data_IF_375712804928
#
_entry.id   IF_375712804928
#
_cell.length_a   1.000
_cell.length_b   1.000
_cell.length_c   1.000
_cell.angle_alpha   90.00
_cell.angle_beta   90.00
_cell.angle_gamma   90.00
#
_symmetry.space_group_name_H-M   'P 1'
#
loop_
_entity.id
_entity.type
_entity.pdbx_description
1 polymer ?
#
# COMPACT_ATOMS: atom_id res chain seq x y z
N UNK A 1 13.74 43.03 39.16
CA UNK A 1 14.32 42.12 37.46
C UNK A 1 14.97 40.67 37.55
N UNK A 2 14.41 39.96 38.59
CA UNK A 2 14.42 38.69 38.83
C UNK A 2 13.09 37.96 38.54
N UNK A 3 12.28 38.44 38.63
CA UNK A 3 10.81 38.22 38.34
C UNK A 3 10.38 37.97 36.83
N UNK A 4 10.90 38.72 36.70
CA UNK A 4 10.53 38.83 34.55
C UNK A 4 11.65 37.35 34.05
N UNK A 5 12.91 37.21 34.34
CA UNK A 5 13.51 35.80 34.10
C UNK A 5 13.16 34.57 34.35
N UNK A 6 12.10 34.62 35.14
CA UNK A 6 11.77 33.24 35.72
C UNK A 6 10.63 33.01 34.93
N UNK A 7 9.80 33.78 34.67
CA UNK A 7 8.84 33.83 34.20
C UNK A 7 8.70 33.11 32.26
N UNK A 8 10.37 33.58 31.86
CA UNK A 8 10.38 33.01 30.04
C UNK A 8 10.24 31.73 30.50
N UNK A 9 10.55 30.92 31.33
CA UNK A 9 10.64 29.48 31.32
C UNK A 9 9.18 28.46 31.22
N UNK A 10 7.84 29.45 31.20
CA UNK A 10 6.67 28.63 30.73
C UNK A 10 6.30 29.10 29.77
N UNK A 11 6.33 30.03 28.83
CA UNK A 11 5.61 30.79 27.36
C UNK A 11 5.61 29.25 26.06
N UNK A 12 5.10 28.90 26.07
CA UNK A 12 4.32 27.94 25.00
C UNK A 12 5.35 28.75 23.86
N UNK A 13 5.96 28.19 22.85
CA UNK A 13 6.73 28.52 21.68
C UNK A 13 5.45 28.22 20.32
N UNK A 14 5.14 29.36 19.76
CA UNK A 14 4.12 29.10 18.69
C UNK A 14 4.86 28.03 17.41
N UNK A 15 6.31 28.12 16.95
CA UNK A 15 6.78 27.62 16.14
C UNK A 15 7.04 26.06 17.08
N UNK A 16 7.39 26.09 18.06
CA UNK A 16 7.15 24.69 18.57
C UNK A 16 5.56 23.65 18.08
N UNK A 17 4.67 24.17 18.61
CA UNK A 17 3.67 23.68 18.01
C UNK A 17 3.49 23.50 16.58
N UNK A 18 3.82 24.26 16.15
CA UNK A 18 3.94 24.17 13.96
C UNK A 18 4.91 22.92 13.99
N UNK A 19 6.06 23.11 14.50
CA UNK A 19 7.33 21.58 14.71
C UNK A 19 6.30 20.57 14.68
N UNK A 20 5.86 20.15 15.73
CA UNK A 20 4.90 18.91 16.35
C UNK A 20 4.11 19.07 15.48
N UNK A 21 2.85 19.75 15.09
CA UNK A 21 1.99 19.49 14.27
C UNK A 21 2.36 18.88 12.73
N UNK A 22 3.48 19.59 12.21
CA UNK A 22 4.49 19.18 10.99
C UNK A 22 4.63 17.62 11.11
N UNK A 23 4.83 16.82 12.43
CA UNK A 23 5.53 15.69 12.35
C UNK A 23 4.28 14.58 12.70
N UNK A 24 3.09 15.23 13.22
CA UNK A 24 1.86 14.34 13.01
C UNK A 24 0.71 15.36 13.82
N UNK A 25 -0.10 15.40 12.80
CA UNK A 25 -1.44 16.23 12.94
C UNK A 25 -2.02 15.86 14.12
N UNK A 26 -2.28 17.04 15.04
CA UNK A 26 -2.31 17.15 16.40
C UNK A 26 -1.93 17.44 17.41
N UNK A 27 -0.88 17.08 17.43
CA UNK A 27 0.45 17.52 18.41
C UNK A 27 0.49 18.81 18.67
N UNK A 28 0.37 19.45 17.51
CA UNK A 28 0.66 20.73 18.33
C UNK A 28 -0.66 21.42 18.99
N UNK A 29 -1.74 21.10 19.05
CA UNK A 29 -3.03 21.21 19.54
C UNK A 29 -2.55 20.40 21.06
N UNK A 30 -2.06 20.03 21.34
CA UNK A 30 -1.82 18.75 22.60
C UNK A 30 -1.43 19.83 23.14
N UNK A 31 0.30 20.19 22.47
CA UNK A 31 1.10 21.03 22.95
C UNK A 31 0.52 22.38 23.70
N UNK A 32 -0.31 23.23 22.99
CA UNK A 32 -1.02 23.92 23.39
C UNK A 32 -2.56 23.74 24.75
N UNK A 33 -2.80 22.31 25.38
CA UNK A 33 -3.58 21.77 26.18
C UNK A 33 -4.89 21.82 25.47
N UNK A 34 -4.79 21.44 24.19
CA UNK A 34 -6.59 21.24 23.79
C UNK A 34 -6.18 19.62 23.57
N UNK A 35 -6.14 18.72 24.15
CA UNK A 35 -5.79 16.97 24.43
C UNK A 35 -6.81 16.59 23.21
N UNK A 36 -8.37 17.14 23.53
CA UNK A 36 -8.89 16.39 22.76
C UNK A 36 -9.14 16.45 21.23
N UNK A 37 -8.98 18.02 20.67
CA UNK A 37 -8.54 18.32 19.12
C UNK A 37 -7.68 17.85 18.47
N UNK A 38 -6.70 17.63 19.88
CA UNK A 38 -5.20 17.10 19.02
C UNK A 38 -5.35 15.79 18.24
N UNK A 39 -6.25 14.77 19.68
CA UNK A 39 -6.57 13.31 19.41
C UNK A 39 -7.33 13.56 18.31
N UNK A 40 -8.64 14.11 18.14
CA UNK A 40 -9.64 13.82 16.65
C UNK A 40 -8.80 13.96 15.79
N UNK A 41 -7.67 15.31 15.46
CA UNK A 41 -6.96 15.18 14.31
C UNK A 41 -6.03 14.34 14.18
N UNK A 42 -5.48 13.75 15.06
CA UNK A 42 -4.52 12.69 14.72
C UNK A 42 -4.96 11.11 13.95
N UNK A 43 -6.67 11.16 14.57
CA UNK A 43 -7.25 9.75 14.56
C UNK A 43 -7.78 9.73 13.24
N UNK A 44 -8.22 11.30 12.56
CA UNK A 44 -8.66 11.53 11.18
C UNK A 44 -7.87 11.56 10.44
N UNK A 45 -7.14 11.91 10.46
CA UNK A 45 -5.52 11.47 9.30
C UNK A 45 -5.30 10.57 9.63
N UNK A 46 -4.60 9.76 10.44
CA UNK A 46 -4.39 8.19 10.54
C UNK A 46 -5.05 7.10 10.23
N UNK A 47 -6.57 7.17 10.25
CA UNK A 47 -7.52 6.15 10.38
C UNK A 47 -8.30 6.49 8.55
N UNK A 48 -9.11 7.36 9.10
CA UNK A 48 -10.46 7.52 8.03
C UNK A 48 -9.61 8.05 6.41
N UNK A 49 -8.48 8.86 6.52
CA UNK A 49 -8.28 8.79 4.82
C UNK A 49 -7.58 7.78 4.23
N UNK A 50 -6.74 6.61 5.50
CA UNK A 50 -6.95 5.62 4.43
C UNK A 50 -7.36 4.63 4.56
N UNK A 51 -8.30 4.17 4.98
CA UNK A 51 -9.57 3.19 4.96
C UNK A 51 -10.52 4.26 4.25
N UNK A 52 -10.83 5.19 3.86
CA UNK A 52 -11.40 6.27 2.74
C UNK A 52 -10.63 5.22 1.42
N UNK A 53 -9.47 5.66 1.41
CA UNK A 53 -8.79 5.16 -0.21
C UNK A 53 -8.28 3.42 0.07
N UNK A 54 -8.27 2.98 0.80
CA UNK A 54 -8.66 1.26 0.98
C UNK A 54 -9.47 0.98 0.21
N UNK A 55 -10.63 1.80 0.63
CA UNK A 55 -12.16 1.20 0.21
C UNK A 55 -12.33 1.64 -1.46
N UNK A 56 -11.88 2.60 -1.98
CA UNK A 56 -11.87 3.26 -3.04
C UNK A 56 -11.14 2.47 -4.25
N UNK A 57 -10.21 1.76 -3.31
CA UNK A 57 -9.24 0.77 -4.42
C UNK A 57 -9.64 -0.56 -5.04
N UNK A 58 -10.98 -0.84 -4.59
CA UNK A 58 -11.10 -2.43 -5.03
C UNK A 58 -11.65 -2.67 -6.15
N UNK A 59 -11.50 -1.57 -7.03
CA UNK A 59 -12.44 -1.37 -8.73
C UNK A 59 -11.90 -0.61 -9.49
N UNK A 60 -11.72 -0.77 -11.00
CA UNK A 60 -10.57 -0.37 -11.78
C UNK A 60 -11.18 0.72 -12.86
N UNK A 61 -12.03 1.96 -12.59
CA UNK A 61 -12.72 3.19 -13.16
C UNK A 61 -11.83 4.27 -12.96
N UNK A 62 -11.52 4.73 -14.08
CA UNK A 62 -11.05 6.26 -14.88
C UNK A 62 -11.72 7.45 -13.40
N UNK A 63 -12.45 7.59 -13.10
CA UNK A 63 -13.19 8.33 -12.19
C UNK A 63 -12.86 8.21 -10.87
N UNK A 64 -12.18 7.01 -10.52
CA UNK A 64 -11.65 6.42 -9.16
C UNK A 64 -10.24 7.23 -8.97
N UNK A 65 -9.74 7.15 -9.70
CA UNK A 65 -8.31 7.97 -9.93
C UNK A 65 -8.02 9.42 -9.50
N UNK A 66 -9.25 10.06 -10.35
CA UNK A 66 -9.54 11.53 -10.09
C UNK A 66 -10.18 11.65 -8.55
N UNK A 67 -10.72 10.41 -8.18
CA UNK A 67 -11.35 10.61 -6.62
C UNK A 67 -10.01 10.58 -5.64
N UNK A 68 -9.01 9.56 -6.04
CA UNK A 68 -7.92 9.36 -5.05
C UNK A 68 -7.54 10.93 -5.04
N UNK A 69 -6.94 11.50 -6.28
CA UNK A 69 -6.30 12.21 -6.32
C UNK A 69 -7.15 13.75 -5.29
N UNK A 70 -8.31 14.24 -5.95
CA UNK A 70 -8.77 14.66 -4.87
C UNK A 70 -8.73 14.55 -3.68
N UNK A 71 -8.75 13.20 -3.15
CA UNK A 71 -8.92 13.01 -1.75
C UNK A 71 -7.70 13.25 -0.88
N UNK A 72 -6.74 12.51 -1.82
CA UNK A 72 -5.16 13.34 -1.13
C UNK A 72 -4.64 14.93 -1.11
N UNK A 73 -5.35 15.69 -2.20
CA UNK A 73 -5.34 17.07 -1.85
C UNK A 73 -6.22 17.88 -0.81
N UNK A 74 -7.33 17.31 -0.76
CA UNK A 74 -8.10 17.45 0.28
C UNK A 74 -7.86 17.25 1.96
N UNK A 75 -6.86 15.85 1.86
CA UNK A 75 -6.47 15.30 3.08
C UNK A 75 -5.55 16.34 3.67
N UNK A 76 -4.69 17.02 2.40
CA UNK A 76 -3.41 17.96 2.82
C UNK A 76 -3.95 18.91 2.64
N UNK A 77 -5.09 19.89 2.21
CA UNK A 77 -5.56 20.90 2.75
C UNK A 77 -5.88 20.67 4.02
N UNK A 78 -6.58 19.89 4.66
CA UNK A 78 -6.85 19.69 6.24
C UNK A 78 -5.54 19.60 7.07
N UNK A 79 -3.98 19.15 6.86
CA UNK A 79 -3.25 19.07 7.20
C UNK A 79 -2.92 20.05 6.82
N UNK A 80 -2.63 20.90 6.63
CA UNK A 80 -2.13 22.39 6.63
C UNK A 80 -3.13 23.51 7.20
N UNK A 81 -4.52 23.25 7.04
CA UNK A 81 -5.41 24.19 8.05
C UNK A 81 -4.93 23.35 9.50
N UNK A 82 -5.07 22.34 9.86
CA UNK A 82 -3.85 22.07 10.95
C UNK A 82 -3.15 22.55 11.85
N UNK A 83 -1.98 22.66 10.98
CA UNK A 83 -0.81 23.37 11.05
C UNK A 83 -0.89 24.87 11.57
N UNK A 84 -2.03 25.71 10.53
CA UNK A 84 -1.95 27.33 10.94
C UNK A 84 -3.20 26.76 12.39
N UNK A 85 -3.83 26.56 12.75
CA UNK A 85 -4.97 26.83 13.46
C UNK A 85 -4.34 26.58 15.03
N UNK A 86 -2.83 25.14 14.47
CA UNK A 86 -1.91 24.77 16.04
C UNK A 86 -0.95 26.68 16.01
N UNK A 87 -0.57 27.01 15.36
CA UNK A 87 0.28 28.34 15.23
C UNK A 87 -0.58 29.25 16.14
N UNK A 88 -1.64 29.49 15.60
CA UNK A 88 -2.87 30.36 16.05
C UNK A 88 -3.54 30.27 17.66
N UNK A 89 -3.76 28.94 17.66
CA UNK A 89 -3.73 28.75 19.04
C UNK A 89 -2.86 28.52 20.12
N UNK A 90 -1.11 28.57 19.60
CA UNK A 90 -0.41 28.59 20.17
C UNK A 90 -0.23 30.13 20.71
N UNK A 91 -0.37 30.67 19.46
CA UNK A 91 -0.02 32.19 20.03
C UNK A 91 -1.20 33.21 20.96
N UNK A 92 -2.68 32.52 21.10
CA UNK A 92 -3.64 32.61 22.29
C UNK A 92 -3.59 32.05 23.47
N UNK A 93 -2.52 31.15 23.53
CA UNK A 93 -2.54 30.19 24.78
C UNK A 93 -1.15 30.48 25.65
N UNK A 94 -0.47 31.15 24.80
CA UNK A 94 1.05 31.05 25.61
C UNK A 94 1.24 32.05 27.01
N UNK A 95 0.20 32.92 27.01
CA UNK A 95 0.03 33.85 28.53
C UNK A 95 -0.18 32.99 29.60
N UNK A 96 -1.10 32.23 29.59
CA UNK A 96 -2.29 31.53 30.43
C UNK A 96 -2.41 30.20 30.57
N UNK A 97 -0.65 29.68 30.04
CA UNK A 97 -0.78 27.93 30.26
C UNK A 97 -0.45 26.84 31.28
N UNK A 98 -1.23 26.58 31.74
CA UNK A 98 -0.60 25.72 33.24
C UNK A 98 -0.11 24.38 32.27
N UNK A 99 0.75 23.69 32.42
CA UNK A 99 0.87 22.01 31.98
C UNK A 99 0.38 21.49 32.62
N UNK A 100 -0.03 20.72 31.94
CA UNK A 100 -0.85 19.03 32.54
C UNK A 100 0.25 17.92 32.62
N UNK A 101 -0.37 16.72 33.24
CA UNK A 101 0.06 15.86 33.43
C UNK A 101 0.54 14.94 31.83
N UNK A 102 0.04 14.90 30.83
CA UNK A 102 -0.18 14.56 29.70
C UNK A 102 1.13 15.45 28.97
N UNK A 103 1.65 16.46 29.44
CA UNK A 103 2.39 17.15 28.74
C UNK A 103 3.99 16.52 28.30
N UNK A 104 4.26 15.65 29.18
CA UNK A 104 5.55 15.08 28.87
C UNK A 104 6.08 14.18 28.32
N UNK A 105 7.32 14.46 27.57
CA UNK A 105 7.94 14.16 26.07
C UNK A 105 7.25 12.93 25.82
N UNK A 106 7.01 11.52 26.78
CA UNK A 106 7.44 10.23 26.41
C UNK A 106 5.99 10.20 25.92
N UNK A 107 4.49 11.02 26.25
CA UNK A 107 3.12 10.85 25.67
C UNK A 107 3.15 11.17 24.05
N UNK A 108 4.36 12.03 23.76
CA UNK A 108 4.49 12.36 22.47
C UNK A 108 5.20 11.52 21.60
N UNK A 109 5.83 10.73 22.32
CA UNK A 109 6.74 9.52 21.72
C UNK A 109 5.88 8.29 21.37
N UNK A 110 5.10 8.03 22.21
CA UNK A 110 4.13 7.22 22.44
C UNK A 110 2.96 7.43 21.19
N UNK A 111 2.38 8.65 21.15
CA UNK A 111 1.51 9.03 20.45
C UNK A 111 2.11 9.32 18.24
N UNK A 112 2.93 9.43 18.68
CA UNK A 112 4.21 9.26 17.58
C UNK A 112 4.06 7.81 16.70
N UNK A 113 4.76 6.64 17.96
CA UNK A 113 5.00 5.56 17.27
C UNK A 113 3.42 4.77 17.15
N UNK A 114 2.30 5.34 17.82
CA UNK A 114 1.39 4.64 17.57
C UNK A 114 0.57 5.10 16.59
N UNK A 115 0.55 6.24 15.92
CA UNK A 115 0.11 7.09 14.39
C UNK A 115 1.14 6.45 13.56
N UNK A 116 2.49 6.16 13.45
CA UNK A 116 2.94 5.59 12.25
C UNK A 116 3.62 4.92 12.32
N UNK A 117 3.56 4.09 13.43
CA UNK A 117 4.17 2.39 13.41
C UNK A 117 2.46 1.61 13.15
N UNK A 118 1.28 2.03 13.10
CA UNK A 118 0.38 1.68 12.56
C UNK A 118 0.48 1.30 11.09
N UNK A 119 1.16 2.96 10.50
CA UNK A 119 0.60 3.00 9.13
C UNK A 119 2.28 2.14 8.30
N UNK A 120 3.08 2.01 8.88
CA UNK A 120 3.99 1.19 8.87
C UNK A 120 3.79 -0.24 8.67
N UNK A 121 3.60 -0.74 9.58
CA UNK A 121 3.16 -2.49 9.47
C UNK A 121 2.14 -2.27 8.67
N UNK A 122 1.15 -1.82 8.49
CA UNK A 122 0.45 -1.77 7.22
C UNK A 122 1.34 -1.93 5.84
N UNK A 123 1.99 -1.06 5.49
CA UNK A 123 2.65 -1.10 4.27
C UNK A 123 3.50 -1.91 4.38
N UNK A 124 4.54 -2.54 5.46
CA UNK A 124 5.09 -3.67 5.53
C UNK A 124 4.35 -5.42 5.07
N UNK A 125 3.31 -5.34 5.70
CA UNK A 125 2.47 -6.57 5.75
C UNK A 125 1.99 -6.28 4.23
N UNK A 126 1.57 -5.48 3.81
CA UNK A 126 1.17 -5.66 2.57
C UNK A 126 2.41 -5.56 1.42
N UNK A 127 4.19 -5.37 1.46
CA UNK A 127 4.83 -5.51 0.75
C UNK A 127 5.64 -6.69 0.62
N UNK A 128 5.49 -7.51 2.40
CA UNK A 128 5.65 -8.97 2.36
C UNK A 128 5.41 -10.25 2.08
N UNK A 129 3.71 -9.55 2.32
CA UNK A 129 2.47 -11.05 1.78
C UNK A 129 1.39 -10.93 0.78
N UNK A 130 1.35 -9.73 0.28
CA UNK A 130 0.65 -9.28 -0.37
C UNK A 130 0.64 -9.51 -2.23
N UNK A 131 1.99 -9.05 -2.92
CA UNK A 131 2.49 -8.73 -3.96
C UNK A 131 4.11 -9.11 -4.32
N UNK A 132 4.56 -9.99 -5.10
CA UNK A 132 5.77 -9.84 -5.39
C UNK A 132 5.81 -9.89 -6.94
N UNK A 133 6.89 -9.18 -7.03
CA UNK A 133 6.82 -8.63 -8.89
C UNK A 133 8.11 -9.66 -8.95
N UNK A 134 7.80 -10.65 -10.43
CA UNK A 134 8.40 -11.36 -10.70
C UNK A 134 8.60 -10.84 -12.52
N UNK A 135 9.82 -11.59 -12.82
CA UNK A 135 10.43 -11.19 -13.72
C UNK A 135 10.51 -12.17 -14.81
N UNK A 136 9.82 -12.79 -16.12
CA UNK A 136 9.81 -13.38 -17.23
C UNK A 136 10.97 -13.58 -17.81
N UNK A 137 11.54 -14.60 -17.31
CA UNK A 137 12.76 -14.80 -18.59
C UNK A 137 12.69 -15.66 -19.97
N UNK A 138 11.68 -16.26 -20.00
CA UNK A 138 10.99 -17.03 -21.24
C UNK A 138 9.63 -16.63 -21.55
N UNK A 139 9.81 -16.55 -23.24
CA UNK A 139 8.78 -16.55 -23.78
C UNK A 139 7.46 -17.20 -23.72
N UNK A 140 7.31 -18.21 -22.57
CA UNK A 140 6.30 -19.51 -22.69
C UNK A 140 4.84 -19.04 -22.43
N UNK A 141 4.79 -18.09 -22.56
CA UNK A 141 3.44 -17.72 -22.03
C UNK A 141 2.90 -16.28 -23.54
N UNK A 142 4.53 -16.29 -24.89
CA UNK A 142 3.63 -15.51 -25.46
C UNK A 142 2.35 -16.29 -26.40
N UNK A 143 1.77 -14.95 -27.16
CA UNK A 143 1.48 -13.36 -26.87
C UNK A 143 1.07 -12.75 -25.51
N UNK A 144 0.63 -13.32 -24.64
CA UNK A 144 0.21 -12.83 -23.55
C UNK A 144 1.12 -12.10 -22.18
N UNK A 145 2.53 -12.30 -22.70
CA UNK A 145 3.57 -12.24 -21.68
C UNK A 145 4.63 -11.91 -22.55
N UNK A 146 5.59 -11.07 -22.45
CA UNK A 146 6.81 -10.58 -23.73
C UNK A 146 7.72 -11.22 -22.52
N UNK A 147 9.25 -11.47 -23.31
CA UNK A 147 10.53 -11.78 -22.42
C UNK A 147 10.51 -10.30 -21.75
N UNK A 148 10.99 -10.40 -20.36
CA UNK A 148 11.38 -9.19 -19.67
C UNK A 148 10.06 -8.40 -18.87
N UNK A 149 9.07 -8.88 -19.58
CA UNK A 149 7.50 -8.32 -18.36
C UNK A 149 7.86 -8.74 -17.11
N UNK A 150 7.10 -7.29 -15.86
CA UNK A 150 7.04 -7.65 -14.51
C UNK A 150 5.86 -7.92 -14.67
N UNK A 151 5.62 -8.90 -14.00
CA UNK A 151 4.34 -9.34 -13.73
C UNK A 151 4.31 -9.30 -11.94
N UNK A 152 2.78 -8.58 -11.72
CA UNK A 152 2.65 -8.66 -10.00
C UNK A 152 1.61 -9.75 -9.51
N UNK A 153 2.32 -10.81 -8.50
CA UNK A 153 1.37 -11.97 -8.29
C UNK A 153 0.96 -11.46 -7.22
N UNK A 154 -0.40 -12.01 -6.71
CA UNK A 154 -0.92 -12.52 -5.65
C UNK A 154 -1.02 -13.19 -4.90
N UNK A 155 -0.06 -13.52 -3.78
CA UNK A 155 0.48 -14.40 -3.32
C UNK A 155 -1.10 -15.50 -2.16
N UNK A 156 -1.91 -14.31 -1.69
CA UNK A 156 -3.30 -14.76 -1.39
C UNK A 156 -4.16 -15.19 -2.28
N UNK A 157 -4.17 -14.71 -3.22
CA UNK A 157 -5.47 -15.33 -4.08
C UNK A 157 -6.10 -17.08 -4.06
N UNK A 158 -5.07 -18.08 -3.38
CA UNK A 158 -5.41 -19.28 -3.28
C UNK A 158 -5.47 -19.64 -2.03
N UNK A 159 -5.25 -18.61 -0.92
CA UNK A 159 -5.44 -18.98 0.66
C UNK A 159 -6.44 -19.47 0.73
N UNK A 160 -7.63 -19.15 0.36
CA UNK A 160 -9.29 -19.72 0.97
C UNK A 160 -10.36 -20.09 -0.62
N UNK A 161 -8.98 -20.26 -1.75
CA UNK A 161 -10.07 -20.32 -3.29
C UNK A 161 -9.13 -21.41 -3.50
N UNK A 162 -9.74 -22.07 -4.48
CA UNK A 162 -9.09 -22.96 -5.50
C UNK A 162 -8.99 -22.36 -6.76
N UNK A 163 -7.65 -22.44 -7.32
CA UNK A 163 -7.06 -21.83 -8.74
C UNK A 163 -8.47 -22.55 -9.86
N UNK A 164 -8.32 -21.21 -10.80
CA UNK A 164 -10.08 -21.38 -11.48
C UNK A 164 -9.38 -21.82 -13.08
N UNK A 165 -9.87 -22.09 -14.22
CA UNK A 165 -9.93 -22.47 -15.56
C UNK A 165 -9.36 -20.92 -15.90
N UNK A 166 -8.43 -21.08 -16.88
CA UNK A 166 -8.02 -19.93 -17.32
C UNK A 166 -6.69 -19.01 -16.98
N UNK A 167 -6.83 -19.32 -15.62
CA UNK A 167 -5.94 -18.62 -14.20
C UNK A 167 -4.11 -18.55 -14.49
N UNK A 168 -3.35 -17.63 -14.88
CA UNK A 168 -2.17 -17.57 -14.83
C UNK A 168 -1.40 -17.40 -13.59
N UNK A 169 -0.86 -18.93 -13.02
CA UNK A 169 -0.18 -19.29 -11.81
C UNK A 169 1.29 -18.78 -11.63
N UNK A 170 1.68 -19.00 -10.69
CA UNK A 170 2.96 -18.80 -10.30
C UNK A 170 3.22 -19.99 -9.50
N UNK A 171 4.39 -20.91 -9.77
CA UNK A 171 4.52 -22.08 -8.62
C UNK A 171 5.82 -22.40 -8.80
N UNK A 172 6.52 -22.98 -7.78
CA UNK A 172 7.55 -23.68 -7.29
C UNK A 172 7.56 -24.71 -8.57
N UNK A 173 8.68 -24.76 -9.03
CA UNK A 173 9.11 -26.32 -10.00
C UNK A 173 8.88 -27.14 -8.69
N UNK A 174 8.66 -28.40 -9.25
CA UNK A 174 8.49 -29.33 -8.60
C UNK A 174 10.14 -30.05 -8.36
N UNK A 175 10.87 -30.27 -9.16
CA UNK A 175 12.21 -30.74 -8.81
C UNK A 175 12.92 -29.98 -8.88
N UNK A 176 12.82 -28.12 -8.72
CA UNK A 176 13.58 -27.33 -8.24
C UNK A 176 13.53 -25.77 -7.73
N UNK A 177 13.43 -26.34 -6.27
CA UNK A 177 12.74 -25.13 -5.89
C UNK A 177 12.90 -23.77 -5.38
N UNK A 178 14.33 -23.75 -6.10
CA UNK A 178 14.84 -22.40 -6.33
C UNK A 178 14.34 -21.84 -7.81
N UNK A 179 13.76 -22.33 -8.39
CA UNK A 179 13.02 -22.00 -9.77
C UNK A 179 11.14 -21.65 -9.57
N UNK A 180 11.10 -20.44 -9.98
CA UNK A 180 9.50 -20.25 -10.12
C UNK A 180 9.02 -20.26 -11.85
N UNK A 181 8.07 -21.30 -11.74
CA UNK A 181 7.22 -21.02 -13.49
C UNK A 181 5.95 -20.51 -13.36
N UNK A 182 5.76 -19.78 -14.52
CA UNK A 182 4.96 -19.28 -14.69
C UNK A 182 3.76 -19.89 -15.78
N UNK A 183 2.81 -20.87 -15.57
CA UNK A 183 1.73 -21.02 -16.17
C UNK A 183 0.47 -20.71 -16.17
N UNK A 184 -0.50 -21.06 -17.36
CA UNK A 184 -2.13 -21.14 -17.36
C UNK A 184 -2.74 -22.46 -16.97
N UNK A 185 -3.52 -21.93 -15.92
CA UNK A 185 -4.56 -23.67 -15.57
C UNK A 185 -5.50 -23.70 -16.95
N UNK A 186 -5.20 -25.02 -17.06
CA UNK A 186 -5.58 -25.58 -18.21
C UNK A 186 -7.06 -26.40 -17.85
N UNK A 187 -6.42 -27.15 -16.77
CA UNK A 187 -7.84 -27.85 -15.80
C UNK A 187 -7.58 -28.02 -14.62
N UNK A 188 -8.83 -28.23 -13.32
CA UNK A 188 -8.69 -28.27 -12.33
C UNK A 188 -9.12 -29.67 -11.97
N UNK A 189 -9.39 -29.97 -10.22
CA UNK A 189 -9.74 -31.39 -9.89
C UNK A 189 -11.39 -31.33 -10.05
N UNK A 190 -11.23 -32.46 -10.49
CA UNK A 190 -12.28 -32.87 -11.20
C UNK A 190 -12.38 -33.37 -12.57
N UNK A 191 -11.39 -32.28 -13.21
CA UNK A 191 -11.91 -32.53 -14.73
C UNK A 191 -10.42 -33.79 -15.59
N UNK A 192 -11.39 -34.46 -16.16
CA UNK A 192 -10.43 -35.29 -17.39
C UNK A 192 -9.60 -34.82 -18.65
N UNK A 193 -8.40 -34.51 -18.42
CA UNK A 193 -7.21 -34.56 -19.60
C UNK A 193 -6.89 -35.37 -20.11
N UNK A 194 -7.09 -35.44 -21.69
CA UNK A 194 -6.90 -36.45 -22.54
C UNK A 194 -6.20 -35.84 -23.38
N UNK A 195 -5.12 -36.16 -24.55
CA UNK A 195 -3.93 -35.37 -25.29
C UNK A 195 -4.30 -36.44 -26.66
N UNK A 196 -5.21 -36.33 -27.61
CA UNK A 196 -5.34 -37.31 -29.24
C UNK A 196 -4.61 -36.86 -30.16
N UNK A 197 -3.64 -36.95 -30.71
CA UNK A 197 -3.10 -36.33 -31.82
C UNK A 197 -3.12 -34.96 -31.76
N UNK A 198 -2.02 -34.42 -30.94
CA UNK A 198 -1.70 -33.26 -30.70
C UNK A 198 -3.05 -32.09 -30.11
N UNK A 199 -4.09 -32.21 -29.78
CA UNK A 199 -4.98 -31.81 -29.58
C UNK A 199 -5.62 -32.23 -28.19
N UNK A 200 -5.62 -30.90 -27.30
CA UNK A 200 -5.77 -31.36 -26.20
C UNK A 200 -7.77 -31.04 -25.79
N UNK A 201 -7.99 -32.47 -25.05
CA UNK A 201 -9.56 -32.49 -24.54
C UNK A 201 -9.47 -32.42 -23.28
N UNK A 202 -10.70 -31.92 -23.02
CA UNK A 202 -11.05 -31.75 -21.29
C UNK A 202 -12.36 -32.35 -21.09
N UNK A 203 -12.97 -33.03 -20.30
CA UNK A 203 -14.31 -33.50 -19.72
C UNK A 203 -14.76 -33.94 -21.74
N UNK A 204 -13.63 -34.33 -22.37
CA UNK A 204 -14.40 -35.12 -23.84
C UNK A 204 -14.64 -33.57 -24.71
N UNK A 205 -14.53 -32.56 -24.37
CA UNK A 205 -14.62 -31.57 -24.96
C UNK A 205 -13.16 -31.05 -25.25
N UNK A 206 -12.90 -30.64 -27.27
CA UNK A 206 -11.47 -29.88 -27.70
C UNK A 206 -11.63 -28.50 -26.99
N UNK A 207 -10.44 -28.66 -26.40
CA UNK A 207 -9.97 -27.18 -26.46
C UNK A 207 -9.82 -26.56 -27.40
N UNK A 208 -10.31 -25.52 -27.84
CA UNK A 208 -9.86 -24.71 -29.17
C UNK A 208 -8.56 -24.30 -28.60
N UNK A 209 -7.63 -24.17 -29.34
CA UNK A 209 -6.46 -23.74 -29.20
C UNK A 209 -6.01 -22.79 -30.65
N UNK A 210 -5.85 -21.01 -30.58
CA UNK A 210 -5.76 -20.38 -31.67
C UNK A 210 -3.91 -21.03 -31.67
N UNK A 211 -3.54 -21.53 -32.93
CA UNK A 211 -2.21 -21.46 -33.16
C UNK A 211 -2.04 -20.27 -33.93
N UNK A 212 -1.18 -19.79 -33.02
CA UNK A 212 0.01 -18.86 -33.53
C UNK A 212 1.00 -18.45 -35.01
N UNK A 213 0.70 -17.26 -35.62
CA UNK A 213 1.17 -17.02 -37.05
C UNK A 213 2.71 -17.53 -36.62
N UNK A 214 3.03 -18.10 -37.55
CA UNK A 214 5.14 -18.45 -38.05
C UNK A 214 5.53 -17.22 -37.91
N UNK A 215 4.75 -16.04 -38.51
CA UNK A 215 5.24 -14.25 -38.62
C UNK A 215 5.81 -14.10 -37.19
N UNK A 216 4.90 -14.51 -36.20
CA UNK A 216 4.87 -13.82 -34.66
C UNK A 216 5.81 -14.97 -33.87
N UNK A 217 6.01 -15.79 -34.71
CA UNK A 217 7.29 -16.74 -33.82
C UNK A 217 8.32 -16.63 -33.97
N UNK A 218 8.53 -15.89 -35.67
CA UNK A 218 10.17 -15.88 -35.84
C UNK A 218 10.63 -14.45 -35.72
N UNK A 219 9.45 -13.37 -34.99
CA UNK A 219 10.07 -12.04 -33.92
C UNK A 219 10.58 -12.92 -32.39
N UNK A 220 10.33 -14.33 -32.45
CA UNK A 220 10.69 -14.29 -30.85
C UNK A 220 12.69 -14.47 -30.92
N UNK A 221 13.06 -13.80 -30.72
CA UNK A 221 14.49 -13.92 -30.33
C UNK A 221 14.88 -14.68 -29.43
N UNK A 222 14.60 -16.16 -29.08
CA UNK A 222 15.44 -17.04 -27.68
C UNK A 222 16.81 -16.98 -28.30
N UNK A 223 17.44 -15.78 -27.36
CA UNK A 223 19.29 -15.72 -27.39
C UNK A 223 19.70 -17.35 -26.18
N UNK A 224 19.67 -18.22 -27.00
CA UNK A 224 20.05 -19.56 -26.24
C UNK A 224 21.65 -19.41 -25.61
N UNK A 225 21.85 -18.74 -24.36
CA UNK A 225 23.16 -18.82 -23.69
C UNK A 225 23.18 -20.21 -23.50
N UNK A 226 24.18 -20.96 -24.63
CA UNK A 226 24.98 -22.27 -24.24
C UNK A 226 26.09 -22.18 -23.27
N UNK A 227 25.24 -22.86 -21.75
CA UNK A 227 26.26 -22.35 -20.63
C UNK A 227 27.44 -23.43 -20.65
#
# INVERSE_FOLDING_TARGET
MAEAAENIKHRRLPWLAVVLSLIMAGLGHIYCGRFVKGLVLTFLTCIFVPVLFGRLSVSNDSVRIAVIIAALFASSAVWLVAIIDSWYTAKRTADSYTPKDYNRWYVYVLLVLMGTGGSTQIAFNIRMNLLEAFRVPSASNYPTIEPNDRLLANKLAYKNSDPKRGDLIVFLNPKDRGQNYIKRVVAIAGDTVEIKEGQLYINDEKLQRQMLAQSMLDNIRVEVRSG
#
